data_IF_825649263917
#
_entry.id   IF_825649263917
#
_cell.length_a   1.000
_cell.length_b   1.000
_cell.length_c   1.000
_cell.angle_alpha   90.00
_cell.angle_beta   90.00
_cell.angle_gamma   90.00
#
_symmetry.space_group_name_H-M   'P 1'
#
loop_
_entity.id
_entity.type
_entity.pdbx_description
1 polymer ?
#
# COMPACT_ATOMS: atom_id res chain seq x y z
N UNK A 1 16.91 2.84 -18.26
CA UNK A 1 16.42 3.51 -19.68
C UNK A 1 16.72 4.93 -20.26
N UNK A 2 17.10 5.58 -21.46
CA UNK A 2 17.66 7.15 -21.45
C UNK A 2 16.55 7.86 -20.74
N UNK A 3 15.57 7.91 -21.28
CA UNK A 3 14.16 8.52 -20.61
C UNK A 3 14.19 8.82 -19.26
N UNK A 4 14.62 7.85 -18.30
CA UNK A 4 13.61 7.97 -16.86
C UNK A 4 14.59 8.75 -16.24
N UNK A 5 15.97 8.67 -16.42
CA UNK A 5 16.87 9.59 -16.05
C UNK A 5 15.86 10.86 -15.35
N UNK A 6 14.90 11.46 -16.44
CA UNK A 6 14.26 13.04 -16.34
C UNK A 6 12.58 12.86 -16.14
N UNK A 7 12.08 11.85 -16.65
CA UNK A 7 10.62 12.09 -16.40
C UNK A 7 10.50 11.33 -15.12
N UNK A 8 11.60 10.83 -14.16
CA UNK A 8 11.00 10.11 -13.24
C UNK A 8 11.66 10.39 -12.06
N UNK A 9 11.55 10.33 -10.53
CA UNK A 9 12.35 10.34 -10.06
C UNK A 9 12.86 9.08 -9.42
N UNK A 10 14.08 8.59 -8.76
CA UNK A 10 15.20 7.72 -8.34
C UNK A 10 13.96 7.09 -6.99
N UNK A 11 13.64 8.25 -6.31
CA UNK A 11 12.21 7.94 -5.29
C UNK A 11 11.14 7.04 -5.54
N UNK A 12 10.36 7.97 -7.16
CA UNK A 12 9.11 6.36 -6.95
C UNK A 12 9.58 5.55 -8.21
N UNK A 13 10.89 5.29 -9.02
CA UNK A 13 11.30 4.27 -9.22
C UNK A 13 11.22 2.96 -8.41
N UNK A 14 12.01 3.08 -6.89
CA UNK A 14 12.24 2.40 -6.27
C UNK A 14 11.33 2.00 -5.32
N UNK A 15 9.72 2.68 -5.52
CA UNK A 15 8.82 2.14 -5.13
C UNK A 15 8.15 0.92 -5.80
N UNK A 16 8.29 0.98 -7.12
CA UNK A 16 7.80 0.19 -8.20
C UNK A 16 9.12 -1.17 -9.13
N UNK A 17 10.24 -0.88 -8.28
CA UNK A 17 11.42 -1.57 -8.37
C UNK A 17 10.76 -3.28 -8.18
N UNK A 18 11.22 -4.27 -9.14
CA UNK A 18 10.85 -5.54 -9.06
C UNK A 18 11.04 -6.20 -7.69
N UNK A 19 12.30 -5.28 -7.03
CA UNK A 19 12.68 -6.53 -5.35
C UNK A 19 11.17 -6.08 -4.19
N UNK A 20 11.25 -4.22 -4.76
CA UNK A 20 10.12 -3.78 -4.15
C UNK A 20 8.31 -4.47 -4.00
N UNK A 21 8.36 -4.44 -5.36
CA UNK A 21 7.34 -5.49 -5.40
C UNK A 21 7.03 -6.79 -4.82
N UNK A 22 8.24 -7.46 -5.20
CA UNK A 22 7.90 -8.84 -4.53
C UNK A 22 8.05 -8.65 -3.23
N UNK A 23 8.93 -7.58 -1.99
CA UNK A 23 8.92 -7.83 -1.16
C UNK A 23 7.43 -7.46 -0.47
N UNK A 24 6.66 -6.91 -0.98
CA UNK A 24 5.08 -6.39 -0.98
C UNK A 24 4.30 -7.52 -0.58
N UNK A 25 4.64 -8.91 -1.99
CA UNK A 25 3.68 -9.58 -1.57
C UNK A 25 4.37 -10.99 -0.62
N UNK A 26 5.75 -10.40 -0.10
CA UNK A 26 6.04 -11.19 1.09
C UNK A 26 5.79 -10.51 2.36
N UNK A 27 5.38 -9.41 2.53
CA UNK A 27 4.44 -8.64 3.36
C UNK A 27 3.43 -9.20 3.37
N UNK A 28 2.70 -9.04 2.18
CA UNK A 28 0.91 -9.87 2.79
C UNK A 28 1.03 -10.99 2.80
N UNK A 29 1.93 -11.96 2.64
CA UNK A 29 1.94 -13.26 2.38
C UNK A 29 2.14 -13.57 4.39
N UNK A 30 3.26 -12.75 4.83
CA UNK A 30 3.59 -12.92 6.59
C UNK A 30 2.50 -12.27 7.18
N UNK A 31 1.56 -11.41 6.62
CA UNK A 31 1.05 -10.33 7.48
C UNK A 31 -0.82 -11.55 7.25
N UNK A 32 -0.77 -12.35 5.80
CA UNK A 32 -2.37 -13.47 6.21
C UNK A 32 -1.12 -14.45 6.86
N UNK A 33 -0.17 -15.01 7.79
CA UNK A 33 -0.15 -16.02 7.91
C UNK A 33 -0.33 -15.79 9.45
N UNK A 34 0.46 -15.00 9.57
CA UNK A 34 0.13 -13.68 11.62
C UNK A 34 -1.21 -14.03 11.47
N UNK A 35 -2.04 -13.34 10.74
CA UNK A 35 -3.20 -13.31 11.22
C UNK A 35 -4.45 -14.31 11.05
N UNK A 36 -3.58 -15.56 9.68
CA UNK A 36 -4.53 -16.82 10.14
C UNK A 36 -4.29 -17.35 11.80
N UNK A 37 -3.06 -17.85 12.44
CA UNK A 37 -2.71 -18.09 13.52
C UNK A 37 -3.17 -17.55 14.57
N UNK A 38 -3.49 -16.03 14.70
CA UNK A 38 -4.25 -14.87 15.56
C UNK A 38 -5.80 -15.83 15.51
N UNK A 39 -5.97 -16.74 15.00
CA UNK A 39 -7.60 -16.76 14.72
C UNK A 39 -7.87 -18.23 14.51
N UNK A 40 -6.63 -19.05 15.14
CA UNK A 40 -6.58 -20.45 15.24
C UNK A 40 -6.73 -21.65 13.62
N UNK A 41 -6.61 -20.82 12.97
CA UNK A 41 -6.75 -21.69 11.56
C UNK A 41 -5.43 -22.00 11.01
N UNK A 42 -4.44 -21.79 11.55
CA UNK A 42 -2.89 -22.42 11.36
C UNK A 42 -2.07 -21.86 12.85
N UNK A 43 -0.86 -23.26 13.33
CA UNK A 43 -0.67 -22.95 14.40
C UNK A 43 0.46 -21.69 14.38
N UNK A 44 0.55 -21.14 15.08
CA UNK A 44 1.36 -20.06 16.05
C UNK A 44 2.58 -20.44 14.92
N UNK A 45 3.99 -21.75 15.72
CA UNK A 45 4.84 -21.69 15.10
C UNK A 45 4.64 -22.06 13.25
N UNK A 46 4.27 -22.18 12.65
CA UNK A 46 3.82 -22.84 10.87
C UNK A 46 3.98 -20.90 11.02
N UNK A 47 3.03 -20.19 11.37
CA UNK A 47 3.04 -18.48 10.91
C UNK A 47 4.33 -18.05 10.82
N UNK A 48 5.01 -18.21 12.38
CA UNK A 48 6.20 -17.93 12.36
C UNK A 48 7.24 -18.27 11.24
N UNK A 49 6.98 -19.40 11.24
CA UNK A 49 8.29 -20.13 10.29
C UNK A 49 7.84 -19.33 9.15
N UNK A 50 6.78 -19.07 8.44
CA UNK A 50 6.22 -18.57 6.59
C UNK A 50 6.57 -17.43 7.11
N UNK A 51 6.66 -16.37 8.21
CA UNK A 51 6.90 -15.15 8.60
C UNK A 51 8.47 -14.49 7.97
N UNK A 52 8.99 -15.56 8.64
CA UNK A 52 10.79 -15.48 9.05
C UNK A 52 11.40 -15.40 7.56
N UNK A 53 10.98 -16.00 7.13
CA UNK A 53 11.16 -16.43 5.25
C UNK A 53 10.92 -15.21 4.60
N UNK A 54 9.76 -14.87 4.88
CA UNK A 54 8.96 -13.58 3.87
C UNK A 54 9.94 -12.23 3.74
N UNK A 55 11.20 -12.49 3.08
CA UNK A 55 12.15 -11.49 2.73
C UNK A 55 12.78 -11.45 1.35
N UNK A 56 12.28 -10.89 0.29
CA UNK A 56 12.79 -11.00 -0.81
C UNK A 56 14.59 -10.90 -1.16
N UNK A 57 15.40 -10.70 -0.17
CA UNK A 57 16.80 -10.76 -0.10
C UNK A 57 17.18 -12.31 -0.22
N UNK A 58 16.28 -12.84 0.31
CA UNK A 58 16.23 -14.28 0.48
C UNK A 58 16.23 -15.53 -0.97
N UNK A 59 15.54 -14.68 -2.28
CA UNK A 59 15.35 -14.83 -3.25
C UNK A 59 15.68 -14.29 -4.29
N UNK A 60 15.46 -15.06 -5.37
CA UNK A 60 15.94 -14.58 -6.62
C UNK A 60 15.12 -13.65 -7.34
N UNK A 61 14.81 -12.42 -7.08
CA UNK A 61 13.70 -11.59 -7.46
C UNK A 61 14.26 -11.76 -9.28
N UNK A 62 15.38 -11.71 -10.21
CA UNK A 62 14.97 -11.35 -11.65
C UNK A 62 14.52 -12.90 -11.89
N UNK A 63 14.79 -14.16 -11.36
CA UNK A 63 13.83 -15.40 -11.92
C UNK A 63 12.49 -15.68 -11.47
N UNK A 64 12.20 -14.58 -10.77
CA UNK A 64 10.99 -14.95 -10.09
C UNK A 64 10.06 -14.11 -10.86
N UNK A 65 10.63 -13.03 -11.13
CA UNK A 65 9.53 -12.11 -12.22
C UNK A 65 10.15 -12.87 -14.33
N UNK A 66 11.28 -13.40 -14.40
CA UNK A 66 11.09 -14.26 -15.20
C UNK A 66 10.20 -15.40 -15.34
N UNK A 67 9.73 -15.64 -14.58
CA UNK A 67 8.99 -16.87 -14.12
C UNK A 67 7.46 -16.52 -14.60
N UNK A 68 6.92 -15.03 -14.61
CA UNK A 68 5.65 -14.77 -14.34
C UNK A 68 4.64 -14.57 -15.50
N UNK A 69 5.55 -14.80 -17.16
CA UNK A 69 4.85 -14.89 -18.29
C UNK A 69 4.15 -16.19 -18.57
N UNK A 70 4.84 -17.10 -18.17
CA UNK A 70 4.22 -18.69 -18.06
C UNK A 70 3.19 -19.05 -16.57
N UNK A 71 3.07 -18.11 -15.76
CA UNK A 71 2.12 -18.73 -15.41
C UNK A 71 0.92 -17.44 -14.94
N UNK A 72 1.14 -16.76 -16.14
CA UNK A 72 -0.05 -15.37 -16.60
C UNK A 72 -0.21 -14.10 -14.90
N UNK A 73 0.95 -14.25 -14.26
CA UNK A 73 1.02 -13.57 -12.86
C UNK A 73 2.08 -13.84 -11.85
N UNK A 74 2.63 -12.90 -11.44
CA UNK A 74 3.95 -12.71 -10.39
C UNK A 74 3.59 -13.26 -9.38
N UNK A 75 2.33 -13.81 -8.96
CA UNK A 75 2.17 -13.96 -7.35
C UNK A 75 2.34 -15.72 -7.50
N UNK A 76 1.91 -16.26 -8.76
CA UNK A 76 2.20 -18.12 -8.57
C UNK A 76 3.32 -18.17 -8.19
N UNK A 77 4.53 -17.97 -8.86
CA UNK A 77 5.83 -17.86 -8.81
C UNK A 77 6.60 -17.75 -7.33
N UNK A 78 6.13 -16.83 -6.56
CA UNK A 78 6.51 -16.18 -5.68
C UNK A 78 5.87 -17.14 -4.58
N UNK A 79 4.28 -17.68 -4.83
CA UNK A 79 4.19 -18.47 -3.57
C UNK A 79 4.72 -20.01 -3.71
N UNK A 80 4.91 -20.00 -4.96
CA UNK A 80 5.72 -21.45 -5.18
C UNK A 80 6.71 -21.55 -4.71
N UNK A 81 7.88 -20.37 -4.94
CA UNK A 81 9.57 -20.79 -4.07
C UNK A 81 9.87 -20.28 -3.04
N UNK A 82 8.52 -19.70 -2.19
CA UNK A 82 7.70 -19.20 -0.72
C UNK A 82 7.90 -20.71 -0.21
N UNK A 83 6.80 -21.18 -0.77
CA UNK A 83 6.65 -22.90 0.04
C UNK A 83 7.66 -24.06 -0.02
N UNK A 84 8.14 -24.06 -1.52
CA UNK A 84 9.75 -25.08 -1.64
C UNK A 84 10.43 -24.60 -0.02
N UNK A 85 10.56 -23.29 -0.20
CA UNK A 85 11.75 -22.55 1.09
C UNK A 85 11.61 -22.93 2.49
N UNK A 86 9.90 -23.07 2.65
CA UNK A 86 9.38 -22.95 3.84
C UNK A 86 9.48 -24.39 4.31
N UNK A 87 9.44 -25.33 2.63
CA UNK A 87 9.49 -26.94 3.13
C UNK A 87 10.68 -27.32 3.32
N UNK A 88 11.94 -26.26 3.10
CA UNK A 88 13.29 -26.99 3.57
C UNK A 88 13.14 -27.01 4.87
N UNK A 89 12.77 -25.96 5.73
CA UNK A 89 13.05 -25.87 7.07
C UNK A 89 12.08 -26.63 7.87
N UNK A 90 10.32 -26.12 7.77
CA UNK A 90 9.52 -26.94 7.97
C UNK A 90 8.31 -27.63 7.70
N UNK A 91 8.64 -28.67 7.19
CA UNK A 91 8.25 -29.15 5.99
C UNK A 91 6.34 -29.45 6.01
N UNK A 92 6.20 -29.04 7.34
CA UNK A 92 4.60 -28.81 7.92
C UNK A 92 3.90 -27.73 8.22
N UNK A 93 5.11 -26.79 8.19
CA UNK A 93 4.22 -25.13 7.67
C UNK A 93 4.11 -25.22 6.10
N UNK A 94 4.78 -25.50 5.53
CA UNK A 94 4.56 -25.35 3.82
C UNK A 94 3.36 -25.66 3.40
N UNK A 95 2.32 -26.47 3.75
CA UNK A 95 1.35 -26.46 3.54
C UNK A 95 -0.01 -25.18 3.77
N UNK A 96 0.59 -24.16 4.54
CA UNK A 96 -0.09 -23.01 4.89
C UNK A 96 0.46 -21.71 4.48
N UNK A 97 1.25 -22.05 3.28
CA UNK A 97 1.96 -20.84 2.55
C UNK A 97 0.78 -20.29 1.42
N UNK A 98 0.01 -18.96 1.57
CA UNK A 98 -1.13 -18.25 0.78
C UNK A 98 -2.24 -19.15 0.77
N UNK A 99 -2.43 -19.69 2.29
CA UNK A 99 -3.55 -20.33 2.54
C UNK A 99 -5.04 -19.89 2.66
N UNK A 100 -5.67 -19.95 1.94
CA UNK A 100 -7.24 -19.20 1.63
C UNK A 100 -7.10 -17.97 0.92
N UNK A 101 -5.98 -17.56 0.20
CA UNK A 101 -5.45 -16.29 -0.88
C UNK A 101 -5.82 -16.77 -2.47
N UNK A 102 -6.11 -16.00 -3.03
CA UNK A 102 -5.97 -16.37 -4.96
C UNK A 102 -4.49 -15.20 -4.81
N UNK A 103 -4.45 -15.64 -6.16
CA UNK A 103 -3.40 -14.76 -6.93
C UNK A 103 -3.44 -13.04 -7.07
N UNK A 104 -4.98 -13.10 -6.86
CA UNK A 104 -5.11 -11.62 -7.07
C UNK A 104 -5.39 -11.02 -6.10
N UNK A 105 -5.64 -11.61 -4.85
CA UNK A 105 -5.59 -11.17 -3.36
C UNK A 105 -4.16 -10.89 -3.39
N UNK A 106 -3.39 -11.41 -3.10
CA UNK A 106 -1.79 -11.22 -3.04
C UNK A 106 -1.13 -10.05 -4.12
N UNK A 107 -1.63 -10.04 -5.49
CA UNK A 107 -1.20 -8.69 -6.69
C UNK A 107 -1.71 -7.64 -5.87
N UNK A 108 -2.85 -7.43 -6.18
CA UNK A 108 -4.13 -6.44 -5.79
C UNK A 108 -3.57 -5.56 -4.24
N UNK A 109 -3.05 -6.30 -3.16
CA UNK A 109 -3.08 -6.04 -1.70
C UNK A 109 -1.42 -5.45 -1.89
N UNK A 110 -0.69 -6.48 -2.44
CA UNK A 110 0.87 -6.21 -2.49
C UNK A 110 1.06 -4.05 -3.75
N UNK A 111 0.41 -4.36 -4.77
CA UNK A 111 -0.06 -3.34 -5.44
C UNK A 111 -0.36 -1.91 -4.26
N UNK A 112 -1.29 -2.20 -3.54
CA UNK A 112 -1.65 -0.70 -2.53
C UNK A 112 -0.75 -0.59 -1.13
N UNK A 113 0.14 -1.51 -1.40
CA UNK A 113 1.23 -1.35 0.05
C UNK A 113 2.31 -0.63 -1.26
N UNK A 114 2.44 -0.49 -2.43
CA UNK A 114 3.29 0.16 -3.21
C UNK A 114 2.72 1.58 -3.67
N UNK A 115 1.74 1.63 -4.11
CA UNK A 115 0.37 3.02 -3.89
C UNK A 115 0.49 4.02 -2.66
N UNK A 116 0.55 3.20 -1.76
CA UNK A 116 0.35 3.94 -0.60
C UNK A 116 1.80 4.50 -0.61
N UNK A 117 3.16 3.96 -0.63
CA UNK A 117 4.61 5.18 -0.58
C UNK A 117 4.83 5.88 -1.33
N UNK A 118 4.19 5.07 -2.84
CA UNK A 118 4.07 6.37 -4.00
C UNK A 118 3.36 7.87 -3.48
N UNK A 119 2.02 7.51 -3.09
CA UNK A 119 1.52 8.80 -2.40
C UNK A 119 1.74 9.34 -1.37
N UNK A 120 2.74 8.74 -0.15
CA UNK A 120 3.65 9.12 0.18
C UNK A 120 4.28 10.64 -0.34
N UNK A 121 5.23 9.87 -0.90
CA UNK A 121 6.34 10.77 -2.09
C UNK A 121 5.67 11.80 -2.69
N UNK A 122 4.44 11.83 -3.00
CA UNK A 122 3.85 12.63 -4.03
C UNK A 122 3.56 13.66 -3.04
N UNK A 123 2.89 12.97 -1.85
CA UNK A 123 2.25 14.22 -0.76
C UNK A 123 3.34 14.92 -0.37
N UNK A 124 4.47 14.49 0.12
CA UNK A 124 5.53 15.04 0.49
C UNK A 124 6.50 16.37 -0.74
N UNK A 125 6.30 16.08 -1.68
CA UNK A 125 6.83 16.80 -3.29
C UNK A 125 5.54 17.94 -2.96
N UNK A 126 4.25 17.66 -2.96
CA UNK A 126 3.63 18.30 -2.95
C UNK A 126 3.40 19.74 -1.82
N UNK A 127 3.86 19.02 -0.58
CA UNK A 127 4.27 19.72 0.47
C UNK A 127 4.95 20.82 0.39
N UNK A 128 6.81 20.29 0.05
CA UNK A 128 7.38 21.26 -0.66
C UNK A 128 7.42 22.17 -1.58
N UNK A 129 6.46 21.89 -2.73
CA UNK A 129 6.09 22.66 -3.79
C UNK A 129 5.23 24.41 -3.40
N UNK A 130 4.38 23.67 -2.52
CA UNK A 130 3.44 24.46 -2.09
C UNK A 130 4.04 25.40 -1.04
N UNK A 131 5.12 25.07 -0.01
CA UNK A 131 5.54 25.77 0.53
C UNK A 131 6.90 26.68 0.36
N UNK A 132 7.56 26.69 -1.49
CA UNK A 132 8.06 27.27 -1.74
C UNK A 132 7.31 28.35 -3.26
N UNK A 133 6.18 28.14 -3.10
CA UNK A 133 5.43 28.95 -4.33
C UNK A 133 4.72 29.99 -2.96
N UNK A 134 4.75 29.46 -1.73
CA UNK A 134 4.65 30.44 -0.87
C UNK A 134 5.68 31.21 -0.35
N UNK A 135 6.89 30.77 -0.44
CA UNK A 135 7.86 31.68 -0.35
C UNK A 135 8.20 32.85 -1.25
N UNK A 136 7.85 32.18 -2.15
CA UNK A 136 8.41 33.12 -3.21
C UNK A 136 7.06 33.87 -3.23
N UNK A 137 5.74 34.01 -3.09
CA UNK A 137 4.94 34.77 -3.00
C UNK A 137 5.31 35.66 -1.88
N UNK A 138 5.37 35.66 -1.08
CA UNK A 138 5.94 36.74 0.01
C UNK A 138 7.04 37.59 -0.31
N UNK A 139 8.19 36.84 -0.86
CA UNK A 139 9.64 37.36 -1.21
C UNK A 139 9.11 38.60 -2.11
N UNK A 140 8.57 38.38 -3.08
CA UNK A 140 7.61 38.93 -4.61
C UNK A 140 6.74 39.77 -4.41
N UNK A 141 5.74 40.00 -3.13
CA UNK A 141 4.49 40.38 -2.74
C UNK A 141 4.18 41.21 -3.84
N UNK A 142 5.49 42.85 -4.47
CA UNK A 142 4.69 44.15 -4.56
C UNK A 142 5.50 44.10 -5.87
N UNK A 143 5.99 42.52 -6.77
CA UNK A 143 6.94 42.67 -7.66
C UNK A 143 5.76 42.92 -8.77
N UNK A 144 5.55 44.00 -9.61
CA UNK A 144 4.55 44.45 -10.83
C UNK A 144 4.98 43.60 -12.07
N UNK A 145 3.78 42.98 -12.93
CA UNK A 145 4.32 41.68 -13.83
C UNK A 145 3.21 42.09 -14.87
N UNK A 146 3.30 42.39 -16.08
CA UNK A 146 2.31 42.38 -16.65
C UNK A 146 1.48 41.51 -17.18
N UNK A 147 -0.44 41.27 -16.62
CA UNK A 147 -1.37 40.45 -17.21
C UNK A 147 -1.19 40.33 -18.87
N UNK A 148 -1.50 38.88 -19.02
CA UNK A 148 -2.02 38.58 -20.61
C UNK A 148 -3.24 37.94 -20.23
N UNK A 149 -4.42 38.31 -20.87
CA UNK A 149 -5.55 37.81 -21.85
C UNK A 149 -5.65 37.20 -22.76
N UNK A 150 -5.99 36.31 -22.97
CA UNK A 150 -6.10 35.95 -24.81
C UNK A 150 -4.80 35.75 -25.44
N UNK A 151 -3.46 36.02 -24.81
CA UNK A 151 -1.98 36.29 -25.08
C UNK A 151 -1.95 37.56 -25.21
N UNK A 152 -2.94 38.47 -25.07
CA UNK A 152 -3.10 39.73 -25.32
C UNK A 152 -2.78 40.61 -23.98
N UNK A 153 -1.89 41.65 -24.02
CA UNK A 153 -1.43 42.74 -22.87
C UNK A 153 -2.74 42.52 -22.16
N UNK A 154 -2.75 42.94 -20.83
CA UNK A 154 -4.32 43.45 -20.06
C UNK A 154 -3.60 44.48 -19.06
N UNK A 155 -4.35 44.34 -17.83
CA UNK A 155 -3.59 45.10 -16.41
C UNK A 155 -3.10 44.29 -15.85
N UNK A 156 -2.02 45.56 -15.31
CA UNK A 156 -0.50 45.08 -14.40
C UNK A 156 -1.25 44.40 -13.56
N UNK A 157 -0.48 43.31 -12.99
CA UNK A 157 -0.55 42.51 -11.38
C UNK A 157 0.70 42.27 -10.70
N UNK A 158 -0.09 42.05 -9.35
CA UNK A 158 1.59 41.28 -8.77
C UNK A 158 1.85 39.94 -9.21
N UNK A 159 3.24 39.91 -9.29
CA UNK A 159 3.86 38.56 -8.97
C UNK A 159 2.95 37.50 -8.75
N UNK A 160 3.00 38.13 -6.91
CA UNK A 160 2.31 37.34 -6.07
C UNK A 160 0.90 37.01 -6.42
N UNK A 161 -0.05 37.57 -7.16
CA UNK A 161 -1.31 37.59 -7.86
C UNK A 161 -0.80 36.25 -8.74
N UNK A 162 0.19 36.08 -9.31
CA UNK A 162 0.72 34.97 -10.08
C UNK A 162 0.28 33.95 -9.60
N UNK A 163 1.51 33.52 -8.78
CA UNK A 163 2.05 32.79 -7.61
C UNK A 163 0.70 32.03 -7.22
N UNK A 164 -0.26 32.51 -6.47
CA UNK A 164 -1.70 32.33 -5.53
C UNK A 164 -1.91 31.61 -6.35
N UNK A 165 -2.18 31.76 -7.81
CA UNK A 165 -3.42 31.45 -8.89
C UNK A 165 -2.59 30.10 -8.72
N UNK A 166 -1.39 29.46 -8.78
CA UNK A 166 -0.82 28.30 -9.07
C UNK A 166 -0.74 27.11 -7.52
N UNK A 167 -0.38 28.22 -6.78
CA UNK A 167 -0.77 27.76 -5.21
C UNK A 167 -2.14 26.88 -4.62
N UNK A 168 -2.87 27.92 -5.10
CA UNK A 168 -4.26 27.67 -4.61
C UNK A 168 -5.10 26.14 -5.26
N UNK A 169 -4.74 25.84 -6.43
CA UNK A 169 -5.31 24.49 -6.76
C UNK A 169 -4.24 23.34 -6.25
N UNK A 170 -2.79 23.40 -6.15
CA UNK A 170 -1.97 22.56 -5.36
C UNK A 170 -2.25 22.10 -4.53
N UNK A 171 -3.30 23.31 -3.17
CA UNK A 171 -3.14 22.81 -2.01
C UNK A 171 -4.82 22.21 -2.38
N UNK A 172 -5.25 22.59 -2.89
CA UNK A 172 -6.59 21.39 -3.09
C UNK A 172 -6.63 20.13 -3.47
N UNK A 173 -5.29 20.09 -4.49
CA UNK A 173 -5.27 19.07 -5.08
C UNK A 173 -4.86 17.56 -3.48
N UNK A 174 -3.72 18.44 -3.12
CA UNK A 174 -3.12 17.64 -2.29
C UNK A 174 -4.35 17.27 -1.21
N UNK A 175 -5.09 18.31 -0.72
CA UNK A 175 -6.20 17.49 0.30
C UNK A 175 -7.20 16.51 -0.07
N UNK A 176 -7.00 16.45 -1.32
CA UNK A 176 -7.90 15.79 -2.39
C UNK A 176 -7.57 13.92 -2.36
N UNK A 177 -6.00 14.24 -2.33
CA UNK A 177 -5.26 13.51 -2.91
C UNK A 177 -5.09 12.62 -1.71
N UNK A 178 -5.02 12.94 -0.48
CA UNK A 178 -5.36 12.31 0.94
C UNK A 178 -6.44 11.94 1.21
N UNK A 179 -7.61 12.27 0.97
CA UNK A 179 -8.86 11.70 1.36
C UNK A 179 -9.17 10.77 0.58
N UNK A 180 -8.77 10.84 -1.27
CA UNK A 180 -9.06 9.43 -1.85
C UNK A 180 -8.02 8.54 -1.58
N UNK A 181 -6.64 8.88 -1.01
CA UNK A 181 -5.94 7.82 -0.94
C UNK A 181 -6.50 7.28 0.56
N UNK A 182 -6.85 7.47 1.67
CA UNK A 182 -7.37 7.53 2.62
C UNK A 182 -8.46 6.16 2.39
N UNK A 183 -8.89 6.70 1.15
CA UNK A 183 -10.90 5.70 0.82
C UNK A 183 -10.72 4.29 -0.01
N UNK A 184 -9.01 4.96 -0.67
CA UNK A 184 -8.86 3.86 -1.43
C UNK A 184 -7.51 2.60 -1.51
N UNK A 185 -6.96 3.20 -0.41
CA UNK A 185 -5.97 2.31 -0.06
C UNK A 185 -6.50 0.85 0.87
N UNK A 186 -7.18 0.43 0.08
CA UNK A 186 -8.03 -0.97 1.18
C UNK A 186 -6.94 -2.50 0.37
N UNK A 187 -7.46 -3.09 1.87
CA UNK A 187 -6.98 -4.81 1.54
C UNK A 187 -7.97 -5.64 0.44
N UNK A 188 -7.55 -5.63 -0.82
CA UNK A 188 -7.54 -6.90 -1.24
C UNK A 188 -7.97 -8.50 -0.71
N UNK A 189 -9.03 -9.10 0.02
CA UNK A 189 -9.55 -10.59 0.08
C UNK A 189 -10.61 -10.40 -0.17
N UNK A 190 -11.08 -11.44 -1.60
CA UNK A 190 -11.89 -11.97 -2.06
C UNK A 190 -12.23 -13.65 -2.42
N UNK A 191 -10.96 -14.46 -2.27
CA UNK A 191 -10.59 -15.70 -2.71
C UNK A 191 -11.64 -16.11 -3.18
N UNK A 192 -10.82 -16.96 -3.99
CA UNK A 192 -11.67 -17.99 -4.97
C UNK A 192 -12.36 -18.97 -4.49
N UNK A 193 -13.50 -18.57 -4.62
CA UNK A 193 -15.00 -19.79 -4.33
C UNK A 193 -15.36 -20.89 -3.89
N UNK A 194 -15.67 -20.81 -2.63
CA UNK A 194 -16.14 -22.19 -1.38
C UNK A 194 -15.32 -22.62 -0.47
N UNK A 195 -13.85 -22.79 -0.91
CA UNK A 195 -12.95 -22.99 0.33
C UNK A 195 -13.11 -22.21 1.78
N UNK A 196 -13.88 -21.08 1.79
CA UNK A 196 -14.23 -20.58 2.93
C UNK A 196 -15.00 -21.03 4.17
N UNK A 197 -15.91 -21.87 3.78
CA UNK A 197 -16.86 -22.35 5.02
C UNK A 197 -16.43 -22.81 6.20
N UNK A 198 -15.07 -22.94 6.13
CA UNK A 198 -14.41 -23.59 7.12
C UNK A 198 -13.58 -21.97 8.28
N UNK A 199 -13.41 -21.38 7.06
CA UNK A 199 -13.23 -19.71 7.83
C UNK A 199 -14.01 -18.95 8.95
N UNK A 200 -15.38 -18.82 8.19
CA UNK A 200 -16.32 -18.71 8.44
C UNK A 200 -17.23 -18.76 10.33
N UNK A 201 -16.99 -19.97 10.17
CA UNK A 201 -17.01 -20.40 11.80
C UNK A 201 -16.17 -20.36 12.74
N UNK A 202 -15.08 -19.30 12.90
CA UNK A 202 -14.37 -18.81 14.09
C UNK A 202 -14.93 -18.13 14.77
N UNK A 203 -14.86 -18.29 16.32
CA UNK A 203 -15.67 -17.73 17.51
C UNK A 203 -15.24 -16.38 17.50
N UNK A 204 -16.89 -15.35 17.61
CA UNK A 204 -16.83 -13.95 17.62
C UNK A 204 -15.79 -13.12 18.44
N UNK A 205 -15.73 -13.64 19.89
CA UNK A 205 -15.08 -13.38 20.71
C UNK A 205 -13.53 -12.35 20.59
N UNK A 206 -13.47 -11.38 20.52
CA UNK A 206 -12.63 -10.67 20.62
C UNK A 206 -13.17 -9.10 20.47
N UNK A 207 -13.89 -8.20 21.12
CA UNK A 207 -14.62 -6.86 21.08
C UNK A 207 -13.39 -6.07 22.52
N UNK A 208 -12.57 -5.71 21.89
CA UNK A 208 -12.33 -4.96 23.00
C UNK A 208 -11.76 -3.20 21.97
N UNK A 209 -12.18 -2.36 22.10
CA UNK A 209 -12.55 -0.94 21.27
C UNK A 209 -10.76 -0.29 21.55
N UNK A 210 -10.15 0.17 20.57
CA UNK A 210 -8.45 0.38 20.19
C UNK A 210 -8.79 2.35 19.89
N UNK A 211 -7.77 2.50 20.18
CA UNK A 211 -8.07 4.19 20.48
C UNK A 211 -7.86 5.14 18.82
N UNK A 212 -8.64 6.40 18.80
CA UNK A 212 -9.07 7.16 17.52
C UNK A 212 -7.61 6.96 16.32
N UNK A 213 -6.37 6.75 16.64
CA UNK A 213 -5.29 7.30 15.57
C UNK A 213 -4.98 6.27 14.76
N UNK A 214 -5.82 4.90 14.06
CA UNK A 214 -5.53 4.03 13.26
C UNK A 214 -7.05 4.20 12.28
N UNK A 215 -7.01 4.80 11.19
CA UNK A 215 -8.44 4.84 10.42
C UNK A 215 -8.05 4.34 8.96
N UNK A 216 -8.18 2.64 9.02
CA UNK A 216 -8.42 1.92 7.78
C UNK A 216 -9.73 1.70 7.70
N UNK A 217 -10.47 1.77 6.83
CA UNK A 217 -11.66 1.30 6.47
C UNK A 217 -11.50 -0.05 5.15
N UNK A 218 -12.47 -0.93 6.00
CA UNK A 218 -13.22 -2.34 4.71
C UNK A 218 -14.13 -1.81 3.72
N UNK A 219 -14.15 -1.56 2.52
CA UNK A 219 -15.07 -1.36 1.47
C UNK A 219 -16.30 -2.41 1.70
N UNK A 220 -16.23 -3.75 2.34
CA UNK A 220 -17.22 -4.69 2.14
C UNK A 220 -18.40 -4.76 2.61
N UNK A 221 -18.22 -3.36 4.23
CA UNK A 221 -19.03 -3.02 5.01
C UNK A 221 -20.19 -1.82 4.48
N UNK A 222 -19.80 -1.08 3.76
CA UNK A 222 -20.53 0.12 3.12
C UNK A 222 -21.39 -0.24 2.40
N UNK A 223 -22.60 -1.00 2.82
CA UNK A 223 -24.31 -1.13 1.98
C UNK A 223 -24.62 -2.26 2.37
N UNK A 224 -24.48 -2.96 2.93
CA UNK A 224 -25.56 -4.36 3.36
C UNK A 224 -25.31 -4.48 4.50
N UNK A 225 -27.05 -4.95 5.32
CA UNK A 225 -27.78 -4.93 6.42
C UNK A 225 -27.40 -5.94 6.61
N UNK A 226 -26.72 -7.62 5.75
CA UNK A 226 -25.87 -8.43 6.20
C UNK A 226 -24.54 -8.51 6.46
N UNK A 227 -24.26 -8.01 7.80
CA UNK A 227 -22.80 -8.46 8.23
C UNK A 227 -22.67 -9.88 8.35
N UNK A 228 -22.22 -10.64 7.01
CA UNK A 228 -21.47 -11.72 7.41
C UNK A 228 -20.23 -11.93 8.10
N UNK A 229 -20.03 -12.78 8.87
CA UNK A 229 -18.96 -13.26 8.99
C UNK A 229 -17.33 -12.69 8.62
N UNK A 230 -17.41 -13.33 7.22
CA UNK A 230 -16.25 -12.23 6.72
C UNK A 230 -15.75 -10.71 6.57
N UNK A 231 -16.39 -9.70 6.96
CA UNK A 231 -16.36 -8.35 7.57
C UNK A 231 -15.72 -8.28 9.01
N UNK A 232 -16.05 -8.76 9.84
CA UNK A 232 -15.56 -8.92 11.14
C UNK A 232 -13.70 -9.19 10.89
N UNK A 233 -13.46 -10.00 10.40
CA UNK A 233 -12.31 -11.09 9.67
C UNK A 233 -11.36 -9.66 8.99
N UNK A 234 -11.85 -9.25 7.65
CA UNK A 234 -10.92 -7.93 6.99
C UNK A 234 -10.96 -6.78 8.02
N UNK A 235 -11.65 -6.70 9.05
CA UNK A 235 -11.37 -5.72 10.06
C UNK A 235 -10.13 -5.85 11.27
N UNK A 236 -9.51 -7.43 11.40
CA UNK A 236 -9.18 -8.01 12.19
C UNK A 236 -7.60 -8.20 11.79
N UNK A 237 -8.00 -7.94 10.42
CA UNK A 237 -6.43 -8.22 9.71
C UNK A 237 -6.21 -7.00 9.13
N UNK A 238 -6.56 -5.86 9.01
CA UNK A 238 -5.95 -4.35 9.49
C UNK A 238 -5.58 -4.08 10.09
N UNK A 239 -6.33 -4.10 11.68
CA UNK A 239 -5.70 -4.15 12.85
C UNK A 239 -4.67 -4.44 13.10
N UNK A 240 -4.31 -5.76 12.47
CA UNK A 240 -2.87 -6.39 12.89
C UNK A 240 -1.81 -5.92 11.63
N UNK A 241 -1.62 -5.36 10.58
CA UNK A 241 -0.95 -5.22 9.98
C UNK A 241 -0.09 -3.43 10.17
N UNK A 242 -1.21 -2.74 10.89
CA UNK A 242 -1.40 -1.63 11.64
C UNK A 242 -0.28 -1.86 12.93
N UNK A 243 -0.54 -2.76 13.71
CA UNK A 243 0.30 -2.84 14.45
C UNK A 243 1.81 -3.64 14.75
N UNK A 244 2.14 -4.19 12.93
CA UNK A 244 3.17 -4.48 13.02
C UNK A 244 3.92 -3.50 12.28
N UNK A 245 3.60 -2.49 11.86
CA UNK A 245 3.85 -1.46 11.29
C UNK A 245 4.48 0.09 12.22
N UNK A 246 4.91 -0.22 13.36
CA UNK A 246 5.67 0.16 14.20
C UNK A 246 6.93 0.33 13.87
N UNK A 247 7.78 0.35 12.82
CA UNK A 247 8.16 0.68 12.06
C UNK A 247 9.57 1.32 13.01
N UNK A 248 10.40 1.44 13.36
CA UNK A 248 11.22 2.16 14.31
C UNK A 248 11.06 3.69 14.01
N UNK A 249 10.95 4.36 14.37
CA UNK A 249 11.49 5.80 15.03
C UNK A 249 12.87 4.92 15.97
N UNK A 250 13.89 5.01 15.49
CA UNK A 250 15.22 5.09 15.70
C UNK A 250 16.06 6.23 15.01
N UNK A 251 16.07 7.27 15.89
CA UNK A 251 16.65 8.50 16.12
C UNK A 251 18.21 8.29 15.95
N UNK A 252 18.82 8.90 15.00
CA UNK A 252 20.10 9.52 15.46
C UNK A 252 20.53 10.27 13.64
#
# INVERSE_FOLDING_TARGET
MLFEAFLSSTAMESVFSPTAVVQSMMDVEAALARAAARVGLIPAPAAQAIASLCRAELYDVPALVAAAPRSGNLALPVVQRLRETVALFDPSAAVYVHRGASAQDLVDTAMVLRTREALRLIDDDLQQLCARLLELAERHAAVPLLGRTMMQPAQVISLRFKLMNWLMPLLRSAERLREQGQASLLLQLGAPSARWTRWATAPRTCWRPWPPSCRCRCPTCAGTRSATAGCAWAWRWACCAATSASWRRTSR
#
